data_IF_014327113567
#
_entry.id   IF_014327113567
#
_cell.length_a   1.000
_cell.length_b   1.000
_cell.length_c   1.000
_cell.angle_alpha   90.00
_cell.angle_beta   90.00
_cell.angle_gamma   90.00
#
_symmetry.space_group_name_H-M   'P 1'
#
loop_
_entity.id
_entity.type
_entity.pdbx_description
1 polymer ?
#
# COMPACT_ATOMS: atom_id res chain seq x y z
N UNK A 1 -38.02 -1.60 28.63
CA UNK A 1 -37.85 -1.01 27.11
C UNK A 1 -36.53 -0.28 26.71
N UNK A 2 -36.46 1.09 27.30
CA UNK A 2 -35.80 1.98 27.47
C UNK A 2 -34.40 1.91 27.67
N UNK A 3 -34.19 0.84 28.40
CA UNK A 3 -33.01 0.21 28.63
C UNK A 3 -32.39 -0.77 28.28
N UNK A 4 -33.26 -1.73 27.16
CA UNK A 4 -32.90 -2.97 26.50
C UNK A 4 -32.53 -1.78 25.15
N UNK A 5 -32.39 -0.63 24.76
CA UNK A 5 -32.47 -0.20 23.27
C UNK A 5 -31.33 0.96 23.68
N UNK A 6 -30.79 1.73 24.33
CA UNK A 6 -29.63 2.08 25.42
C UNK A 6 -28.46 0.59 25.31
N UNK A 7 -28.75 -0.34 25.29
CA UNK A 7 -27.60 -1.12 25.21
C UNK A 7 -26.83 -1.60 23.93
N UNK A 8 -28.23 -1.47 22.97
CA UNK A 8 -27.82 -1.99 21.70
C UNK A 8 -27.71 -0.67 20.82
N UNK A 9 -27.70 0.27 21.49
CA UNK A 9 -27.04 1.49 20.57
C UNK A 9 -25.40 1.96 20.76
N UNK A 10 -25.17 1.66 22.15
CA UNK A 10 -23.43 1.22 23.18
C UNK A 10 -23.03 0.29 22.42
N UNK A 11 -23.41 -0.79 22.19
CA UNK A 11 -22.96 -2.06 21.74
C UNK A 11 -22.96 -1.99 19.93
N UNK A 12 -23.52 -0.93 19.28
CA UNK A 12 -23.61 -0.44 18.15
C UNK A 12 -21.96 0.51 17.80
N UNK A 13 -22.14 1.63 19.08
CA UNK A 13 -21.30 2.40 18.92
C UNK A 13 -19.84 2.14 18.89
N UNK A 14 -19.74 0.60 19.72
CA UNK A 14 -18.42 0.54 20.47
C UNK A 14 -18.13 -0.81 19.42
N UNK A 15 -19.23 -1.19 18.62
CA UNK A 15 -18.91 -2.18 17.29
C UNK A 15 -18.30 -0.81 16.38
N UNK A 16 -18.83 0.04 15.91
CA UNK A 16 -18.48 0.47 14.77
C UNK A 16 -16.92 1.21 15.07
N UNK A 17 -16.50 1.55 16.53
CA UNK A 17 -15.43 1.89 17.10
C UNK A 17 -14.39 0.92 17.14
N UNK A 18 -14.68 0.19 17.53
CA UNK A 18 -13.22 -1.07 16.96
C UNK A 18 -13.56 -1.21 15.61
N UNK A 19 -14.53 -1.40 14.89
CA UNK A 19 -14.19 -1.48 13.43
C UNK A 19 -13.18 -0.02 12.63
N UNK A 20 -13.29 0.75 13.35
CA UNK A 20 -12.53 1.77 12.89
C UNK A 20 -11.53 2.06 13.20
N UNK A 21 -10.89 1.01 14.22
CA UNK A 21 -9.75 1.08 15.15
C UNK A 21 -8.40 -0.14 14.12
N UNK A 22 -9.64 -1.48 13.69
CA UNK A 22 -9.09 -2.21 13.25
C UNK A 22 -8.76 -2.15 11.65
N UNK A 23 -9.51 -1.10 11.09
CA UNK A 23 -9.60 -1.02 9.68
C UNK A 23 -7.47 0.24 10.01
N UNK A 24 -7.55 0.84 11.19
CA UNK A 24 -6.13 1.36 10.71
C UNK A 24 -5.43 0.87 11.10
N UNK A 25 -5.40 -0.37 12.17
CA UNK A 25 -4.72 -1.34 12.69
C UNK A 25 -4.16 -2.12 12.20
N UNK A 26 -4.78 -2.87 11.31
CA UNK A 26 -4.68 -3.72 10.46
C UNK A 26 -3.69 -3.74 8.71
N UNK A 27 -3.77 -2.70 8.34
CA UNK A 27 -2.90 -2.49 7.08
C UNK A 27 -1.61 -1.83 7.41
N UNK A 28 -1.35 -1.26 8.68
CA UNK A 28 -0.21 -0.52 8.99
C UNK A 28 0.85 -1.71 9.64
N UNK A 29 0.20 -2.28 10.52
CA UNK A 29 0.63 -3.58 11.72
C UNK A 29 1.12 -4.84 11.20
N UNK A 30 -0.62 -5.41 10.64
CA UNK A 30 -0.91 -7.01 10.61
C UNK A 30 -0.56 -7.72 9.50
N UNK A 31 -0.87 -6.35 8.12
CA UNK A 31 -0.92 -6.51 7.60
C UNK A 31 0.41 -6.76 6.43
N UNK A 32 0.74 -8.28 5.74
CA UNK A 32 2.06 -8.28 5.46
C UNK A 32 1.72 -7.22 3.99
N UNK A 33 2.90 -6.67 3.62
CA UNK A 33 3.15 -6.02 2.11
C UNK A 33 3.19 -6.97 1.15
N UNK A 34 2.51 -6.92 0.34
CA UNK A 34 2.66 -7.56 -1.02
C UNK A 34 3.15 -8.46 -1.51
N UNK A 35 3.62 -9.79 -2.10
CA UNK A 35 4.75 -9.77 -2.64
C UNK A 35 4.63 -10.00 -4.46
N UNK A 36 5.39 -8.77 -4.71
CA UNK A 36 5.16 -8.39 -6.02
C UNK A 36 5.85 -9.14 -7.19
N UNK A 37 6.52 -10.11 -6.60
CA UNK A 37 7.23 -11.38 -7.49
C UNK A 37 6.16 -12.37 -7.52
N UNK A 38 5.14 -13.01 -6.18
CA UNK A 38 4.40 -14.07 -6.54
C UNK A 38 3.11 -13.06 -7.35
N UNK A 39 2.93 -12.06 -6.93
CA UNK A 39 1.63 -11.33 -7.98
C UNK A 39 1.76 -10.65 -9.82
N UNK A 40 3.32 -11.35 -10.05
CA UNK A 40 3.37 -10.78 -10.87
C UNK A 40 3.86 -11.66 -12.41
N UNK A 41 3.83 -13.40 -11.07
CA UNK A 41 3.81 -14.54 -11.80
C UNK A 41 5.24 -14.48 -11.84
N UNK A 42 6.31 -13.60 -11.26
CA UNK A 42 7.85 -13.90 -10.95
C UNK A 42 8.25 -13.26 -12.29
N UNK A 43 7.72 -12.03 -12.11
CA UNK A 43 8.22 -10.72 -13.37
C UNK A 43 9.96 -10.59 -12.57
N UNK A 44 10.77 -10.59 -13.22
CA UNK A 44 12.09 -9.58 -12.85
C UNK A 44 12.51 -8.68 -13.20
N UNK A 45 11.40 -7.86 -14.20
CA UNK A 45 11.70 -6.40 -14.71
C UNK A 45 10.31 -5.52 -14.45
N UNK A 46 11.25 -4.40 -14.01
CA UNK A 46 9.69 -3.26 -13.95
C UNK A 46 10.11 -2.37 -15.28
N UNK A 47 8.97 -2.24 -16.00
CA UNK A 47 8.96 -0.40 -16.50
C UNK A 47 8.67 0.76 -15.88
N UNK A 48 9.48 1.64 -16.31
CA UNK A 48 8.82 2.65 -14.89
C UNK A 48 8.99 3.70 -16.17
N UNK A 49 7.90 4.61 -16.10
CA UNK A 49 7.70 5.97 -17.12
C UNK A 49 7.38 7.10 -16.06
N UNK A 50 8.50 8.43 -16.87
CA UNK A 50 8.25 9.51 -15.80
C UNK A 50 9.00 9.04 -14.15
N UNK A 51 10.40 8.36 -14.35
CA UNK A 51 11.45 8.12 -13.36
C UNK A 51 12.09 8.78 -13.01
N UNK A 52 11.98 10.23 -13.56
CA UNK A 52 12.93 11.45 -12.87
C UNK A 52 12.89 11.69 -11.46
N UNK A 53 11.46 12.05 -11.17
CA UNK A 53 11.17 12.81 -9.85
C UNK A 53 9.97 12.05 -9.27
N UNK A 54 9.41 12.75 -8.26
CA UNK A 54 8.20 12.30 -7.60
C UNK A 54 8.01 10.91 -6.92
N UNK A 55 6.48 10.48 -7.61
CA UNK A 55 6.18 9.60 -7.74
C UNK A 55 7.08 8.42 -8.76
N UNK A 56 7.29 8.76 -9.80
CA UNK A 56 7.88 7.20 -10.46
C UNK A 56 9.69 7.23 -10.28
N UNK A 57 10.02 8.43 -9.32
CA UNK A 57 11.49 8.26 -8.88
C UNK A 57 11.49 7.54 -7.55
N UNK A 58 10.41 7.25 -6.42
CA UNK A 58 10.27 6.77 -6.05
C UNK A 58 9.75 5.10 -6.20
N UNK A 59 8.78 4.91 -6.93
CA UNK A 59 8.26 3.47 -7.76
C UNK A 59 10.06 2.97 -8.07
N UNK A 60 10.56 3.87 -8.51
CA UNK A 60 12.37 2.74 -9.23
C UNK A 60 12.85 2.57 -8.31
N UNK A 61 13.30 3.42 -7.08
CA UNK A 61 13.96 2.98 -5.72
C UNK A 61 13.17 2.09 -5.32
N UNK A 62 12.09 1.68 -4.97
CA UNK A 62 11.18 0.70 -4.23
C UNK A 62 11.64 -0.92 -4.75
N UNK A 63 10.99 -0.68 -5.99
CA UNK A 63 11.42 -1.85 -6.77
C UNK A 63 12.59 -2.34 -6.94
N UNK A 64 13.89 -1.69 -7.46
CA UNK A 64 15.08 -1.82 -7.12
C UNK A 64 15.59 -2.73 -5.67
N UNK A 65 15.01 -1.61 -4.96
CA UNK A 65 15.00 -2.68 -3.68
C UNK A 65 14.70 -4.02 -3.03
N UNK A 66 13.37 -3.78 -3.93
CA UNK A 66 12.76 -5.48 -4.27
C UNK A 66 13.42 -6.09 -4.60
N UNK A 67 14.49 -6.01 -5.54
CA UNK A 67 15.34 -7.12 -6.25
C UNK A 67 14.64 -6.82 -7.89
N UNK A 68 14.02 -6.00 -8.28
CA UNK A 68 13.90 -5.90 -10.20
C UNK A 68 14.94 -5.08 -10.43
N UNK A 69 14.70 -5.90 -11.66
CA UNK A 69 15.84 -5.16 -13.06
C UNK A 69 15.08 -3.80 -13.72
N UNK A 70 15.62 -2.26 -13.38
CA UNK A 70 14.69 -1.56 -14.08
C UNK A 70 14.84 -1.21 -15.45
N UNK A 71 13.77 -0.86 -15.94
CA UNK A 71 13.52 0.30 -17.02
C UNK A 71 13.25 1.28 -16.72
N UNK A 72 14.08 2.32 -16.85
CA UNK A 72 13.89 3.73 -16.91
C UNK A 72 13.29 4.33 -17.91
N UNK A 73 12.43 4.82 -18.37
CA UNK A 73 11.62 5.65 -19.07
C UNK A 73 11.65 7.29 -19.09
N UNK A 74 12.37 8.27 -19.53
CA UNK A 74 12.10 9.79 -19.42
C UNK A 74 12.60 10.50 -20.29
N UNK A 75 12.06 11.43 -20.69
CA UNK A 75 12.74 12.73 -21.59
C UNK A 75 13.75 13.17 -21.47
N UNK A 76 14.60 13.31 -20.36
CA UNK A 76 15.72 13.33 -20.06
C UNK A 76 16.75 12.73 -19.28
N UNK A 77 17.79 11.75 -19.78
CA UNK A 77 18.32 11.01 -19.69
C UNK A 77 18.97 11.39 -17.87
N UNK A 78 20.02 11.99 -18.17
CA UNK A 78 20.54 12.56 -17.29
C UNK A 78 19.82 13.17 -15.86
N UNK A 79 18.86 12.75 -15.87
CA UNK A 79 18.01 13.06 -14.42
C UNK A 79 17.15 11.36 -13.93
N UNK A 80 17.65 10.37 -14.55
CA UNK A 80 16.98 9.27 -14.23
C UNK A 80 18.10 8.74 -12.79
N UNK A 81 17.30 8.20 -11.97
CA UNK A 81 18.10 7.72 -10.88
C UNK A 81 18.54 6.63 -11.08
#
# INVERSE_FOLDING_TARGET
MLTLLAYFTLSYILYRICYGIYSIVYPYILAQPMDLHKCTGGAKWALITGSTDGIGKEYALQLGKKGFNLILISRIADRVV
#
